data_IF_947794124421
#
_entry.id   IF_947794124421
#
_cell.length_a   1.000
_cell.length_b   1.000
_cell.length_c   1.000
_cell.angle_alpha   90.00
_cell.angle_beta   90.00
_cell.angle_gamma   90.00
#
_symmetry.space_group_name_H-M   'P 1'
#
loop_
_entity.id
_entity.type
_entity.pdbx_description
1 polymer ?
#
# COMPACT_ATOMS: atom_id res chain seq x y z
N UNK A 1 -0.37 11.67 -2.24
CA UNK A 1 -0.32 11.36 -3.11
C UNK A 1 0.60 10.48 -4.39
N UNK A 2 1.74 9.90 -3.88
CA UNK A 2 2.25 8.34 -5.16
C UNK A 2 1.13 7.06 -4.79
N UNK A 3 0.25 6.27 -4.03
CA UNK A 3 -0.47 5.35 -3.96
C UNK A 3 -1.30 5.46 -5.33
N UNK A 4 -1.99 6.75 -5.54
CA UNK A 4 -2.96 7.22 -6.51
C UNK A 4 -2.24 6.52 -7.84
N UNK A 5 -0.86 6.90 -8.21
CA UNK A 5 -0.69 6.00 -9.50
C UNK A 5 -0.01 4.92 -9.63
N UNK A 6 0.38 4.27 -8.28
CA UNK A 6 0.52 2.89 -8.27
C UNK A 6 -0.88 2.18 -8.29
N UNK A 7 -1.83 2.87 -7.52
CA UNK A 7 -3.47 2.11 -8.22
C UNK A 7 -3.79 1.97 -9.61
N UNK A 8 -3.32 3.55 -10.10
CA UNK A 8 -3.63 3.01 -11.88
C UNK A 8 -2.84 2.53 -12.35
N UNK A 9 -1.66 2.27 -12.31
CA UNK A 9 -1.30 1.41 -12.97
C UNK A 9 -1.30 -0.04 -13.03
N UNK A 10 -1.32 -0.66 -11.59
CA UNK A 10 -1.72 -2.05 -11.60
C UNK A 10 -3.38 -1.87 -11.93
N UNK A 11 -4.01 -1.23 -12.38
CA UNK A 11 -5.32 -0.85 -13.34
C UNK A 11 -5.18 -0.79 -14.43
N UNK A 12 -3.81 -0.42 -14.89
CA UNK A 12 -3.69 -0.18 -16.22
C UNK A 12 -3.31 -1.71 -16.66
N UNK A 13 -1.84 -2.54 -15.46
CA UNK A 13 -1.53 -3.58 -16.14
C UNK A 13 -2.71 -5.31 -16.68
N UNK A 14 -3.89 -4.50 -15.27
CA UNK A 14 -5.07 -5.75 -14.91
C UNK A 14 -5.88 -5.53 -16.74
N UNK A 15 -6.09 -4.19 -16.58
CA UNK A 15 -6.52 -4.24 -18.19
C UNK A 15 -6.29 -4.46 -19.69
N UNK A 16 -4.69 -4.49 -19.19
CA UNK A 16 -3.88 -4.89 -20.27
C UNK A 16 -3.69 -6.32 -20.57
N UNK A 17 -3.52 -6.74 -19.43
CA UNK A 17 -3.75 -8.49 -19.19
C UNK A 17 -5.01 -9.22 -19.63
N UNK A 18 -6.20 -8.56 -19.59
CA UNK A 18 -7.27 -9.14 -19.69
C UNK A 18 -8.16 -8.93 -21.62
N UNK A 19 -7.30 -7.92 -21.56
CA UNK A 19 -7.09 -7.99 -23.13
C UNK A 19 -6.10 -9.17 -23.97
N UNK A 20 -5.16 -8.92 -23.46
CA UNK A 20 -4.16 -9.93 -23.53
C UNK A 20 -4.40 -11.45 -23.99
N UNK A 21 -5.54 -11.71 -22.33
CA UNK A 21 -6.37 -12.95 -22.64
C UNK A 21 -7.52 -13.29 -23.52
N UNK A 22 -8.12 -12.30 -23.87
CA UNK A 22 -9.00 -12.06 -24.76
C UNK A 22 -8.40 -12.86 -26.63
N UNK A 23 -7.63 -12.11 -26.45
CA UNK A 23 -7.15 -12.49 -27.93
C UNK A 23 -6.06 -13.62 -28.02
N UNK A 24 -5.23 -14.26 -27.15
CA UNK A 24 -4.34 -15.28 -27.04
C UNK A 24 -5.18 -17.31 -25.86
N UNK A 25 -4.24 -18.04 -26.77
CA UNK A 25 -5.25 -19.04 -25.93
C UNK A 25 -4.28 -19.02 -25.15
N UNK A 26 -2.90 -18.45 -24.67
CA UNK A 26 -1.71 -18.61 -23.29
C UNK A 26 -2.41 -17.87 -22.31
N UNK A 27 -4.01 -18.29 -21.66
CA UNK A 27 -4.40 -17.69 -19.95
C UNK A 27 -3.89 -17.50 -19.33
N UNK A 28 -2.85 -19.09 -19.06
CA UNK A 28 -2.09 -19.07 -17.71
C UNK A 28 -0.79 -18.15 -17.69
N UNK A 29 -0.38 -17.93 -18.87
CA UNK A 29 0.71 -16.80 -18.80
C UNK A 29 0.66 -15.67 -18.11
N UNK A 30 -0.25 -15.70 -18.57
CA UNK A 30 -1.23 -13.75 -18.43
C UNK A 30 -1.81 -14.12 -16.80
N UNK A 31 -2.81 -15.09 -16.61
CA UNK A 31 -2.98 -14.92 -14.99
C UNK A 31 -1.50 -15.09 -14.03
N UNK A 32 -0.83 -15.60 -14.29
CA UNK A 32 0.72 -15.71 -13.88
C UNK A 32 1.59 -14.13 -13.71
N UNK A 33 1.70 -13.57 -14.83
CA UNK A 33 2.08 -12.01 -15.18
C UNK A 33 1.00 -11.43 -13.85
N UNK A 34 0.08 -11.37 -13.60
CA UNK A 34 -0.85 -10.88 -13.36
C UNK A 34 -0.75 -11.18 -11.71
N UNK A 35 -0.70 -12.34 -11.14
CA UNK A 35 -0.14 -13.04 -9.78
C UNK A 35 0.94 -11.96 -9.07
N UNK A 36 1.91 -11.99 -9.80
CA UNK A 36 3.41 -11.35 -10.07
C UNK A 36 3.33 -10.14 -9.54
N UNK A 37 2.49 -9.03 -10.72
CA UNK A 37 2.60 -8.02 -10.32
C UNK A 37 1.94 -7.56 -8.92
N UNK A 38 0.69 -8.41 -8.61
CA UNK A 38 -0.13 -8.38 -7.72
C UNK A 38 0.74 -8.31 -6.31
N UNK A 39 1.20 -9.62 -6.65
CA UNK A 39 2.36 -9.89 -4.92
C UNK A 39 3.58 -8.89 -4.90
N UNK A 40 3.78 -8.43 -5.76
CA UNK A 40 4.72 -7.38 -5.58
C UNK A 40 4.04 -5.97 -5.26
N UNK A 41 2.96 -5.65 -6.12
CA UNK A 41 1.88 -4.28 -5.37
C UNK A 41 1.58 -4.70 -3.77
N UNK A 42 1.08 -5.58 -3.27
CA UNK A 42 0.78 -6.18 -2.18
C UNK A 42 2.17 -5.75 -0.94
N UNK A 43 2.95 -6.05 -1.48
CA UNK A 43 4.84 -5.80 -0.51
C UNK A 43 4.86 -4.34 -0.12
N UNK A 44 4.92 -3.94 -1.34
CA UNK A 44 5.18 -2.87 -1.60
C UNK A 44 4.31 -1.37 -0.23
N UNK A 45 2.96 -1.83 -0.55
CA UNK A 45 1.66 -1.16 -0.33
C UNK A 45 2.31 -1.43 1.11
N UNK A 46 2.11 -3.14 1.62
CA UNK A 46 2.51 -3.70 3.06
C UNK A 46 3.23 -2.67 3.95
N UNK A 47 4.85 -2.51 2.61
CA UNK A 47 5.92 -2.33 3.29
C UNK A 47 5.82 -0.83 3.70
N UNK A 48 5.05 0.20 3.10
CA UNK A 48 4.74 1.46 3.38
C UNK A 48 3.65 1.39 4.33
N UNK A 49 2.32 0.88 4.36
CA UNK A 49 1.54 1.47 5.16
C UNK A 49 1.90 0.89 6.52
N UNK A 50 3.32 0.05 7.18
CA UNK A 50 3.71 -0.28 8.01
C UNK A 50 4.29 0.84 8.38
N UNK A 51 5.03 1.64 7.68
CA UNK A 51 6.13 2.52 8.01
C UNK A 51 4.76 4.11 7.95
N UNK A 52 3.73 3.96 7.54
CA UNK A 52 2.57 5.19 7.43
C UNK A 52 2.53 4.87 8.92
N UNK A 53 1.81 3.57 9.38
CA UNK A 53 1.48 3.57 11.03
C UNK A 53 2.28 3.88 11.82
N UNK A 54 3.53 3.40 11.57
CA UNK A 54 5.03 3.82 12.67
C UNK A 54 4.63 5.07 13.20
N UNK A 55 4.53 5.53 11.81
CA UNK A 55 4.84 7.42 12.26
C UNK A 55 3.29 8.02 12.68
N UNK A 56 2.33 7.32 12.16
CA UNK A 56 1.55 7.28 13.01
C UNK A 56 0.71 7.48 14.48
N UNK A 57 1.76 6.08 14.91
CA UNK A 57 2.19 5.68 16.43
C UNK A 57 3.28 6.93 17.16
N UNK A 58 4.03 6.87 16.87
CA UNK A 58 4.69 7.67 17.02
C UNK A 58 4.42 9.03 17.58
N UNK A 59 3.59 9.57 16.64
CA UNK A 59 2.83 11.36 16.73
C UNK A 59 2.16 11.05 18.59
N UNK A 60 1.02 10.10 18.04
CA UNK A 60 -0.01 9.95 18.78
C UNK A 60 0.63 9.59 20.37
N UNK A 61 1.70 8.81 20.48
CA UNK A 61 2.65 8.78 21.83
C UNK A 61 3.23 9.52 22.04
N UNK A 62 3.89 10.74 21.41
CA UNK A 62 4.14 11.80 21.66
C UNK A 62 3.00 12.77 22.04
N UNK A 63 2.19 12.88 21.70
CA UNK A 63 0.93 13.90 21.42
C UNK A 63 0.26 13.15 23.28
N UNK A 64 0.68 12.06 23.40
CA UNK A 64 -0.24 11.35 24.73
C UNK A 64 1.04 11.22 25.93
N UNK A 65 2.28 11.57 25.88
CA UNK A 65 3.46 12.04 26.48
C UNK A 65 3.04 13.58 26.99
N UNK A 66 2.81 14.30 26.13
CA UNK A 66 2.99 15.98 26.26
C UNK A 66 2.00 16.34 27.14
N UNK A 67 0.76 15.63 26.63
CA UNK A 67 -0.29 15.72 27.77
C UNK A 67 -0.64 14.94 29.03
N UNK A 68 0.44 14.11 29.17
CA UNK A 68 0.21 13.70 30.72
C UNK A 68 1.60 14.72 31.68
N UNK A 69 2.33 15.26 30.61
CA UNK A 69 3.37 16.18 31.15
C UNK A 69 2.42 17.76 31.78
N UNK A 70 1.57 18.06 30.86
CA UNK A 70 0.96 19.15 31.06
C UNK A 70 -0.02 19.19 32.25
N UNK A 71 -0.73 17.65 32.35
CA UNK A 71 -1.81 17.60 33.15
C UNK A 71 -1.20 17.22 35.00
N UNK A 72 0.29 17.28 35.02
CA UNK A 72 1.15 17.27 36.07
C UNK A 72 1.57 18.60 36.29
N UNK A 73 0.66 19.68 37.26
CA UNK A 73 0.93 21.47 37.64
C UNK A 73 1.79 20.99 38.80
N UNK A 74 2.17 19.78 39.17
CA UNK A 74 3.92 19.64 40.49
C UNK A 74 4.99 20.06 39.88
N UNK A 75 4.94 21.27 39.45
CA UNK A 75 6.26 22.14 39.45
C UNK A 75 5.53 23.71 39.71
#
# INVERSE_FOLDING_TARGET
MKTGIYLIATCVLSMGAVILTLNTAHIVTAVAFILIIWSLFVWDYLNRSKKATARKFRERLFQQHMRSVLHNPRY
#
